data_IF_324268310138
#
_entry.id   IF_324268310138
#
_cell.length_a   1.000
_cell.length_b   1.000
_cell.length_c   1.000
_cell.angle_alpha   90.00
_cell.angle_beta   90.00
_cell.angle_gamma   90.00
#
_symmetry.space_group_name_H-M   'P 1'
#
loop_
_entity.id
_entity.type
_entity.pdbx_description
1 polymer ?
#
# COMPACT_ATOMS: atom_id res chain seq x y z
N UNK A 1 -22.41 -20.96 6.49
CA UNK A 1 -21.09 -20.66 7.15
C UNK A 1 -21.12 -18.88 7.22
N UNK A 2 -20.22 -18.53 7.85
CA UNK A 2 -19.38 -17.07 8.30
C UNK A 2 -19.06 -16.76 6.98
N UNK A 3 -19.42 -15.30 6.40
CA UNK A 3 -17.63 -15.16 5.15
C UNK A 3 -16.63 -14.45 5.61
N UNK A 4 -15.50 -15.04 5.56
CA UNK A 4 -14.10 -14.91 5.96
C UNK A 4 -13.41 -14.22 5.14
N UNK A 5 -12.99 -12.79 5.46
CA UNK A 5 -12.29 -11.78 4.93
C UNK A 5 -11.09 -11.74 5.11
N UNK A 6 -9.80 -11.05 4.68
CA UNK A 6 -8.78 -10.61 5.02
C UNK A 6 -8.64 -9.43 4.88
N UNK A 7 -7.97 -8.46 5.49
CA UNK A 7 -8.19 -6.32 5.13
C UNK A 7 -6.66 -6.53 5.57
N UNK A 8 -6.02 -6.14 4.82
CA UNK A 8 -4.74 -4.66 4.88
C UNK A 8 -4.82 -3.43 5.00
N UNK A 9 -4.63 -2.73 6.00
CA UNK A 9 -3.90 -1.72 5.26
C UNK A 9 -2.73 -1.59 4.41
N UNK A 10 -2.54 -0.25 3.54
CA UNK A 10 -1.87 0.12 2.41
C UNK A 10 -0.40 0.43 3.17
N UNK A 11 -0.65 1.94 3.49
CA UNK A 11 1.30 1.98 4.24
C UNK A 11 1.53 1.89 5.31
N UNK A 12 3.03 1.38 5.62
CA UNK A 12 2.98 0.93 6.36
C UNK A 12 2.93 -0.57 6.57
N UNK A 13 2.28 -1.08 5.97
CA UNK A 13 1.48 -2.42 5.87
C UNK A 13 1.92 -3.15 4.97
N UNK A 14 1.44 -2.91 3.81
CA UNK A 14 1.91 -3.48 2.52
C UNK A 14 3.13 -3.25 1.81
N UNK A 15 4.05 -1.72 2.34
CA UNK A 15 5.09 -0.98 1.91
C UNK A 15 5.46 0.16 2.43
N UNK A 16 6.13 1.50 1.93
CA UNK A 16 6.46 2.09 2.57
C UNK A 16 6.28 3.23 1.14
N UNK A 17 5.54 3.81 0.91
CA UNK A 17 4.96 4.37 -0.45
C UNK A 17 5.24 5.86 -0.47
N UNK A 18 5.55 6.52 0.22
CA UNK A 18 5.72 8.14 0.72
C UNK A 18 6.26 8.54 -0.12
N UNK A 19 7.58 7.95 -0.56
CA UNK A 19 9.16 9.22 -1.17
C UNK A 19 8.28 8.55 -2.71
N UNK A 20 7.92 7.52 -3.00
CA UNK A 20 7.35 6.71 -4.31
C UNK A 20 6.47 7.93 -4.93
N UNK A 21 4.92 8.34 -3.85
CA UNK A 21 3.99 9.19 -4.07
C UNK A 21 4.72 10.64 -4.96
N UNK A 22 5.98 11.11 -4.07
CA UNK A 22 6.56 12.36 -4.30
C UNK A 22 7.42 12.07 -5.94
N UNK A 23 7.76 11.37 -6.17
CA UNK A 23 8.53 10.58 -7.15
C UNK A 23 7.32 11.06 -8.98
N UNK A 24 6.72 10.06 -8.19
CA UNK A 24 5.33 9.82 -9.56
C UNK A 24 4.31 11.26 -9.48
N UNK A 25 4.59 12.03 -9.03
CA UNK A 25 3.89 13.30 -8.46
C UNK A 25 4.90 14.11 -9.43
N UNK A 26 6.40 14.32 -9.29
CA UNK A 26 7.02 14.85 -10.08
C UNK A 26 7.41 14.64 -11.64
N UNK A 27 7.31 13.00 -12.14
CA UNK A 27 7.24 12.88 -13.06
C UNK A 27 6.15 12.96 -13.95
N UNK A 28 5.00 13.31 -13.50
CA UNK A 28 3.13 13.33 -13.76
C UNK A 28 3.29 14.75 -14.15
N UNK A 29 3.86 16.07 -13.53
CA UNK A 29 3.93 17.38 -12.94
C UNK A 29 5.14 17.77 -14.18
N UNK A 30 5.97 17.53 -14.23
CA UNK A 30 7.50 17.26 -15.51
C UNK A 30 6.90 17.34 -17.05
N UNK A 31 6.43 16.03 -17.36
CA UNK A 31 5.43 15.70 -18.31
C UNK A 31 4.27 16.30 -18.92
N UNK A 32 3.50 16.83 -17.85
CA UNK A 32 2.25 17.40 -17.75
C UNK A 32 1.12 16.49 -18.61
N UNK A 33 1.77 15.19 -18.04
CA UNK A 33 0.63 14.51 -18.31
C UNK A 33 0.79 12.77 -17.10
N UNK A 34 -0.53 12.08 -17.01
CA UNK A 34 -0.25 10.96 -16.21
C UNK A 34 0.22 9.94 -17.00
N UNK A 35 0.98 9.13 -15.80
CA UNK A 35 1.48 8.20 -16.85
C UNK A 35 0.68 7.17 -16.79
N UNK A 36 0.79 5.97 -17.65
CA UNK A 36 0.41 4.37 -18.08
C UNK A 36 0.56 3.81 -16.61
N UNK A 37 -0.18 2.76 -16.08
CA UNK A 37 -0.36 1.75 -15.19
C UNK A 37 1.05 0.81 -15.53
N UNK A 38 1.26 0.23 -16.65
CA UNK A 38 2.34 -0.09 -17.30
C UNK A 38 3.87 0.57 -16.99
N UNK A 39 3.62 1.81 -17.11
CA UNK A 39 5.24 2.42 -17.13
C UNK A 39 4.81 2.97 -15.35
N UNK A 40 4.02 3.05 -14.77
CA UNK A 40 4.12 2.91 -12.92
C UNK A 40 4.57 1.14 -12.27
N UNK A 41 4.30 0.41 -13.22
CA UNK A 41 4.85 -0.68 -12.79
C UNK A 41 5.96 -0.71 -12.68
N UNK A 42 6.63 -0.60 -13.92
CA UNK A 42 8.25 -0.48 -14.60
C UNK A 42 9.12 0.01 -13.24
N UNK A 43 8.36 1.65 -12.98
CA UNK A 43 8.91 2.45 -12.41
C UNK A 43 9.33 1.91 -10.87
N UNK A 44 7.55 1.00 -10.44
CA UNK A 44 7.89 0.41 -9.34
C UNK A 44 8.63 -0.47 -8.54
N UNK A 45 8.98 -0.92 -9.99
CA UNK A 45 10.13 -2.19 -9.94
C UNK A 45 11.60 -1.79 -9.40
N UNK A 46 12.08 -0.62 -9.64
CA UNK A 46 13.11 -0.07 -9.54
C UNK A 46 13.25 -0.15 -7.65
N UNK A 47 12.14 -0.11 -7.20
CA UNK A 47 12.44 0.25 -5.65
C UNK A 47 11.23 -0.77 -4.97
N UNK A 48 11.68 -2.13 -5.28
CA UNK A 48 11.28 -3.79 -4.85
C UNK A 48 11.60 -3.20 -2.96
N UNK A 49 12.63 -3.00 -2.84
CA UNK A 49 12.54 -2.61 -1.19
C UNK A 49 11.90 -1.99 -0.95
N UNK A 50 10.80 -1.09 -1.48
CA UNK A 50 10.12 -0.20 -0.58
C UNK A 50 8.45 -1.16 -0.56
N UNK A 51 8.75 -2.29 -1.18
CA UNK A 51 7.47 -3.69 -0.60
C UNK A 51 7.95 -3.64 0.68
N UNK A 52 6.65 -4.88 1.00
CA UNK A 52 6.96 -5.22 2.95
C UNK A 52 8.10 -6.61 2.51
N UNK A 53 8.64 -6.87 2.80
CA UNK A 53 9.41 -8.63 2.91
C UNK A 53 8.30 -9.89 2.32
N UNK A 54 8.72 -10.82 1.68
CA UNK A 54 8.04 -11.69 1.68
C UNK A 54 5.92 -11.37 1.21
N UNK A 55 5.83 -10.38 1.00
CA UNK A 55 4.43 -10.08 0.53
C UNK A 55 3.60 -10.98 -0.38
N UNK A 56 4.49 -10.88 -0.92
CA UNK A 56 4.18 -12.05 -2.04
C UNK A 56 3.54 -13.20 -1.62
N UNK A 57 4.64 -13.47 -0.76
CA UNK A 57 4.69 -15.28 -0.56
C UNK A 57 2.80 -15.10 0.17
N UNK A 58 2.49 -14.20 1.49
CA UNK A 58 1.75 -13.77 2.15
C UNK A 58 0.42 -14.32 1.34
N UNK A 59 0.76 -13.06 0.08
CA UNK A 59 -0.51 -12.88 -1.04
C UNK A 59 -0.90 -14.57 -1.56
N UNK A 60 0.19 -15.29 -1.99
CA UNK A 60 0.11 -16.54 -2.43
C UNK A 60 -0.30 -17.49 -1.47
N UNK A 61 -0.21 -17.48 -0.22
CA UNK A 61 -0.64 -18.14 0.85
C UNK A 61 -2.01 -18.18 1.13
N UNK A 62 -2.52 -16.84 0.89
CA UNK A 62 -4.17 -16.20 1.02
C UNK A 62 -4.93 -16.72 -0.48
N UNK A 63 -4.13 -16.69 -1.66
CA UNK A 63 -4.65 -16.78 -3.16
C UNK A 63 -5.00 -18.94 -2.35
N UNK A 64 -4.35 -19.69 -1.92
CA UNK A 64 -4.33 -20.97 -1.90
C UNK A 64 -5.61 -20.80 -1.06
N UNK A 65 -5.49 -20.25 -0.05
CA UNK A 65 -6.63 -20.06 1.23
C UNK A 65 -7.96 -19.96 0.78
N UNK A 66 -8.28 -18.80 -0.34
CA UNK A 66 -9.32 -18.76 -1.26
C UNK A 66 -9.51 -19.47 -1.98
N UNK A 67 -8.48 -20.34 -3.08
CA UNK A 67 -9.36 -22.11 -3.74
C UNK A 67 -9.69 -22.79 -2.53
N UNK A 68 -9.20 -23.55 -1.17
CA UNK A 68 -9.84 -23.90 -0.94
C UNK A 68 -11.04 -23.63 -0.07
N UNK A 69 -11.49 -22.27 -0.14
CA UNK A 69 -12.50 -22.24 0.14
C UNK A 69 -12.88 -21.53 1.54
N UNK A 70 -11.93 -21.35 2.18
CA UNK A 70 -11.38 -20.65 3.33
C UNK A 70 -11.62 -19.12 3.42
N UNK A 71 -10.99 -18.43 2.98
CA UNK A 71 -11.44 -17.12 2.36
C UNK A 71 -11.83 -16.75 1.43
N UNK A 72 -12.93 -15.91 1.66
CA UNK A 72 -13.77 -15.30 0.84
C UNK A 72 -13.27 -14.09 -0.10
N UNK A 73 -12.66 -13.56 0.56
CA UNK A 73 -12.13 -12.08 -0.33
C UNK A 73 -11.06 -11.52 0.52
N UNK A 74 -9.98 -10.83 -0.01
CA UNK A 74 -8.91 -9.92 0.16
C UNK A 74 -9.34 -8.53 0.14
N UNK A 75 -9.14 -7.76 0.88
CA UNK A 75 -9.31 -6.25 0.97
C UNK A 75 -8.41 -5.38 1.22
N UNK A 76 -7.86 -3.64 0.84
CA UNK A 76 -7.56 -3.06 0.90
C UNK A 76 -8.78 -2.13 1.69
N UNK A 77 -8.66 -1.69 3.41
CA UNK A 77 -8.89 -0.42 3.83
C UNK A 77 -7.74 0.48 4.27
N UNK A 78 -7.39 1.50 3.82
CA UNK A 78 -6.80 2.38 4.31
C UNK A 78 -7.23 4.24 4.35
N UNK A 79 -6.41 5.00 5.10
CA UNK A 79 -6.99 6.08 5.58
C UNK A 79 -6.12 6.90 4.29
N UNK A 80 -4.77 6.33 3.54
CA UNK A 80 -4.51 7.41 2.40
C UNK A 80 -5.40 8.46 1.75
N UNK A 81 -4.99 9.35 2.23
CA UNK A 81 -5.31 10.71 1.83
C UNK A 81 -5.21 11.64 0.33
N UNK A 82 -4.14 10.61 -0.19
CA UNK A 82 -3.97 10.85 -1.77
C UNK A 82 -4.77 10.53 -2.76
N UNK A 83 -4.41 10.96 -3.64
CA UNK A 83 -5.85 10.65 -4.97
C UNK A 83 -6.01 9.07 -4.70
N UNK A 84 -7.46 9.04 -5.22
CA UNK A 84 -7.98 7.62 -5.23
C UNK A 84 -7.20 6.46 -6.88
N UNK A 85 -6.91 7.36 -7.48
CA UNK A 85 -5.59 6.90 -8.32
C UNK A 85 -4.27 6.07 -8.05
N UNK A 86 -3.76 6.51 -6.63
CA UNK A 86 -2.49 6.06 -5.85
C UNK A 86 -3.03 5.24 -5.58
N UNK A 87 -3.76 4.71 -4.58
CA UNK A 87 -4.09 3.62 -4.17
C UNK A 87 -4.84 2.48 -5.23
N UNK A 88 -5.35 2.50 -6.20
CA UNK A 88 -5.78 2.02 -7.69
C UNK A 88 -4.33 1.22 -8.11
N UNK A 89 -3.36 2.59 -8.29
CA UNK A 89 -2.03 1.88 -9.30
C UNK A 89 -1.25 0.87 -7.98
N UNK A 90 -1.58 1.45 -6.94
CA UNK A 90 -0.67 0.14 -6.18
C UNK A 90 -1.42 -0.76 -5.50
N UNK A 91 -2.76 -1.25 -5.81
CA UNK A 91 -3.71 -2.72 -5.78
C UNK A 91 -3.24 -2.78 -6.91
N UNK A 92 -2.99 -2.45 -8.37
CA UNK A 92 -3.10 -3.08 -9.54
C UNK A 92 -1.20 -3.14 -9.50
N UNK A 93 -0.25 -2.99 -9.11
CA UNK A 93 1.02 -2.71 -9.28
C UNK A 93 1.01 -4.38 -8.62
N UNK A 94 0.49 -4.53 -7.10
CA UNK A 94 0.28 -6.07 -6.54
C UNK A 94 0.07 -7.24 -7.61
N UNK A 95 -0.86 -6.89 -7.65
CA UNK A 95 -2.21 -7.78 -8.95
C UNK A 95 -1.50 -7.99 -10.15
N UNK A 96 -0.14 -7.43 -10.69
CA UNK A 96 0.51 -7.66 -11.11
C UNK A 96 2.00 -8.46 -10.82
N UNK A 97 2.28 -8.33 -9.93
CA UNK A 97 3.63 -8.64 -9.32
C UNK A 97 3.72 -9.64 -8.81
N UNK A 98 2.08 -10.63 -7.98
CA UNK A 98 1.89 -11.44 -7.08
C UNK A 98 0.70 -11.97 -8.10
N UNK A 99 1.15 -13.10 -8.73
CA UNK A 99 0.40 -13.55 -9.92
C UNK A 99 -1.14 -14.62 -9.35
N UNK A 100 -2.63 -13.87 -9.88
CA UNK A 100 -3.35 -14.99 -8.86
C UNK A 100 -4.05 -14.14 -7.52
N UNK A 101 -3.58 -12.95 -7.66
CA UNK A 101 -3.76 -11.88 -6.58
C UNK A 101 -5.01 -10.90 -7.41
N UNK A 102 -6.25 -11.31 -6.37
CA UNK A 102 -7.12 -10.10 -6.47
C UNK A 102 -7.76 -9.99 -5.50
N UNK A 103 -7.66 -8.74 -5.25
CA UNK A 103 -8.12 -7.60 -4.32
C UNK A 103 -9.79 -7.35 -4.59
N UNK A 104 -10.48 -7.96 -3.88
CA UNK A 104 -12.08 -7.73 -4.44
C UNK A 104 -13.02 -6.18 -3.85
N UNK A 105 -11.83 -5.45 -2.83
CA UNK A 105 -12.15 -4.05 -2.64
C UNK A 105 -11.12 -3.40 -2.27
N UNK A 106 -10.98 -2.00 -2.19
CA UNK A 106 -10.57 -0.88 -1.54
C UNK A 106 -11.29 0.27 -1.02
N UNK A 107 -11.47 0.38 0.09
CA UNK A 107 -12.21 0.99 0.78
C UNK A 107 -10.64 2.20 0.87
N UNK A 108 -11.15 3.48 0.83
CA UNK A 108 -10.12 4.82 1.02
C UNK A 108 -10.71 5.26 2.05
N UNK A 109 -10.01 6.74 2.40
CA UNK A 109 -10.31 7.37 3.43
C UNK A 109 -11.67 7.84 3.21
N UNK A 110 -12.63 8.24 4.14
CA UNK A 110 -13.84 8.78 4.25
C UNK A 110 -13.68 10.03 3.89
N UNK A 111 -12.98 11.19 4.62
CA UNK A 111 -12.63 12.57 3.84
C UNK A 111 -11.40 13.24 3.29
N UNK A 112 -11.41 13.60 2.55
CA UNK A 112 -10.20 14.13 1.95
C UNK A 112 -10.26 15.75 1.95
N UNK A 113 -9.56 16.96 1.83
CA UNK A 113 -9.68 18.52 1.98
C UNK A 113 -11.19 18.80 2.27
N UNK A 114 -12.31 17.77 3.41
CA UNK A 114 -13.33 18.77 3.35
C UNK A 114 -14.24 17.92 2.58
N UNK A 115 -13.49 17.05 1.21
CA UNK A 115 -14.77 16.36 0.53
C UNK A 115 -15.07 15.17 0.83
N UNK A 116 -16.30 14.32 1.15
CA UNK A 116 -16.34 12.76 0.99
C UNK A 116 -15.99 12.42 -0.02
N UNK A 117 -15.10 11.16 -0.31
CA UNK A 117 -14.23 10.09 -0.74
C UNK A 117 -14.93 9.22 -0.82
N UNK A 118 -15.42 8.38 0.34
CA UNK A 118 -15.78 7.05 0.29
C UNK A 118 -17.10 6.73 1.24
N UNK A 119 -18.22 7.25 0.37
CA UNK A 119 -19.37 7.60 0.91
C UNK A 119 -20.06 6.62 1.45
N UNK A 120 -19.46 5.32 1.25
CA UNK A 120 -20.05 4.10 2.34
C UNK A 120 -19.89 4.16 3.62
N UNK A 121 -18.48 5.10 4.10
CA UNK A 121 -18.04 5.32 5.52
C UNK A 121 -18.54 6.45 6.28
N UNK A 122 -18.15 6.56 7.40
CA UNK A 122 -19.31 7.38 7.95
C UNK A 122 -18.26 8.19 9.43
N UNK A 123 -16.92 7.70 9.20
CA UNK A 123 -16.00 8.04 10.24
C UNK A 123 -14.47 8.20 9.34
N UNK A 124 -13.57 9.13 9.68
CA UNK A 124 -12.41 9.12 9.40
C UNK A 124 -11.44 7.69 10.19
N UNK A 125 -12.23 6.91 11.09
CA UNK A 125 -11.57 6.08 11.90
C UNK A 125 -12.32 4.66 10.84
N UNK A 126 -11.33 3.46 11.13
CA UNK A 126 -11.43 2.52 10.55
C UNK A 126 -12.27 1.74 11.66
N UNK A 127 -13.90 1.11 10.95
CA UNK A 127 -14.23 0.19 11.64
C UNK A 127 -15.04 -0.70 10.93
N UNK A 128 -15.29 -1.65 12.06
CA UNK A 128 -16.00 -2.83 11.50
C UNK A 128 -17.21 -2.39 10.67
N UNK A 129 -17.83 -2.09 11.58
CA UNK A 129 -19.28 -1.58 10.44
C UNK A 129 -19.45 -1.18 9.41
N UNK A 130 -18.18 0.26 8.87
CA UNK A 130 -18.00 1.17 7.33
C UNK A 130 -17.11 -0.31 6.87
N UNK A 131 -16.12 -0.93 7.16
CA UNK A 131 -15.66 -2.30 6.71
C UNK A 131 -16.86 -2.99 5.75
N UNK A 132 -17.63 -3.44 6.95
CA UNK A 132 -18.56 -4.74 6.49
C UNK A 132 -19.72 -3.95 5.22
N UNK A 133 -20.12 -2.70 5.37
CA UNK A 133 -20.89 -1.90 4.96
C UNK A 133 -20.15 -1.54 3.52
N UNK A 134 -18.93 -1.70 3.31
CA UNK A 134 -18.18 -1.26 2.24
C UNK A 134 -18.12 -1.79 1.43
N UNK A 135 -17.89 -3.05 2.04
CA UNK A 135 -17.53 -4.64 1.31
C UNK A 135 -19.20 -4.96 0.76
N UNK A 136 -19.97 -4.67 1.09
CA UNK A 136 -21.74 -5.47 1.48
C UNK A 136 -21.04 -6.71 1.57
N UNK A 137 -20.81 -6.77 3.00
CA UNK A 137 -20.92 -8.63 3.57
C UNK A 137 -21.97 -8.21 4.82
N UNK A 138 -22.32 -9.57 4.90
CA UNK A 138 -22.82 -9.69 6.17
C UNK A 138 -22.21 -9.22 7.41
N UNK A 139 -23.18 -8.91 7.97
CA UNK A 139 -22.86 -8.60 9.80
C UNK A 139 -21.88 -9.36 10.76
N UNK A 140 -22.07 -10.64 9.93
CA UNK A 140 -21.51 -11.36 10.96
C UNK A 140 -20.41 -11.90 10.50
N UNK A 141 -19.89 -11.65 9.65
CA UNK A 141 -18.30 -11.45 8.77
C UNK A 141 -17.15 -11.34 9.64
N UNK A 142 -16.33 -12.65 9.60
CA UNK A 142 -14.96 -12.78 10.74
C UNK A 142 -14.26 -12.05 9.34
N UNK A 143 -13.83 -11.23 10.33
CA UNK A 143 -11.90 -10.23 9.71
C UNK A 143 -10.77 -11.10 10.22
N UNK A 144 -9.99 -10.89 9.05
CA UNK A 144 -8.63 -10.62 9.62
C UNK A 144 -7.98 -9.37 9.37
N UNK A 145 -8.05 -8.53 10.23
CA UNK A 145 -7.34 -7.10 10.11
C UNK A 145 -5.76 -6.96 10.46
N UNK A 146 -5.00 -6.37 9.15
CA UNK A 146 -4.10 -6.20 9.41
C UNK A 146 -3.79 -4.95 9.28
N UNK A 147 -3.02 -4.18 10.33
CA UNK A 147 -2.82 -2.52 9.79
C UNK A 147 -1.07 -2.27 11.26
N UNK A 148 -0.35 -1.53 10.95
CA UNK A 148 0.54 -0.98 11.63
C UNK A 148 0.43 -0.04 12.97
N UNK A 149 -1.14 0.91 12.57
CA UNK A 149 -1.74 1.30 13.64
C UNK A 149 -2.99 0.60 14.29
N UNK A 150 -3.11 1.11 15.52
CA UNK A 150 -3.82 0.46 16.12
C UNK A 150 -5.38 1.54 16.34
N UNK A 151 -6.26 0.73 15.56
CA UNK A 151 -7.34 0.91 15.57
C UNK A 151 -8.87 0.33 16.66
N UNK A 152 -8.96 1.42 17.47
CA UNK A 152 -10.07 0.89 18.47
C UNK A 152 -11.13 0.55 18.10
N UNK A 153 -11.67 1.28 16.44
CA UNK A 153 -13.20 0.82 16.50
C UNK A 153 -13.17 -0.29 15.80
N UNK A 154 -12.38 -1.05 15.47
CA UNK A 154 -11.99 -2.46 15.30
C UNK A 154 -11.66 -3.55 15.79
N UNK A 155 -11.44 -3.42 17.12
CA UNK A 155 -11.66 -4.32 18.26
C UNK A 155 -13.28 -4.69 18.57
N UNK A 156 -13.54 -5.90 17.50
CA UNK A 156 -14.97 -6.20 17.47
C UNK A 156 -14.50 -7.85 18.01
N UNK A 157 -15.95 -8.32 18.47
CA UNK A 157 -15.85 -9.63 18.48
C UNK A 157 -15.59 -10.75 17.10
N UNK A 158 -16.12 -10.35 15.73
CA UNK A 158 -15.96 -10.54 14.69
C UNK A 158 -14.20 -10.49 14.07
N UNK A 159 -13.59 -9.78 14.34
CA UNK A 159 -12.02 -9.33 13.73
C UNK A 159 -10.75 -9.93 15.20
N UNK A 160 -10.19 -10.99 14.18
CA UNK A 160 -9.02 -11.24 14.71
C UNK A 160 -7.90 -10.04 13.98
N UNK A 161 -6.97 -9.32 15.40
CA UNK A 161 -6.97 -8.64 15.21
C UNK A 161 -4.93 -8.77 14.58
N UNK A 162 -4.98 -8.36 13.83
CA UNK A 162 -2.85 -8.50 14.02
C UNK A 162 -2.23 -6.94 13.55
N UNK A 163 -1.68 -6.68 14.99
CA UNK A 163 -0.67 -5.13 14.64
C UNK A 163 0.21 -5.66 14.43
N UNK A 164 0.68 -5.06 13.37
CA UNK A 164 2.02 -5.48 12.69
C UNK A 164 3.19 -3.92 13.11
N UNK A 165 4.34 -4.02 12.85
CA UNK A 165 5.28 -3.49 13.10
C UNK A 165 5.40 -2.82 11.82
N UNK A 166 5.37 -1.32 11.87
CA UNK A 166 5.03 -0.38 10.60
C UNK A 166 6.71 -0.66 9.44
N UNK A 167 6.24 -0.52 8.47
CA UNK A 167 7.28 -1.12 7.46
C UNK A 167 7.52 0.21 7.11
N UNK A 168 8.95 1.14 7.26
CA UNK A 168 9.63 2.18 6.73
C UNK A 168 10.63 1.83 5.81
N UNK A 169 10.64 2.34 4.70
CA UNK A 169 11.76 2.14 4.12
C UNK A 169 12.09 3.57 3.32
N UNK A 170 13.35 4.21 3.26
CA UNK A 170 13.88 5.22 2.66
C UNK A 170 14.90 5.34 1.81
N UNK A 171 14.95 6.00 1.08
CA UNK A 171 16.13 5.86 0.06
C UNK A 171 16.75 7.81 0.14
N UNK A 172 17.75 8.01 0.10
CA UNK A 172 17.97 9.12 0.04
C UNK A 172 17.35 10.10 -1.38
N UNK A 173 17.38 11.43 -1.69
CA UNK A 173 16.47 11.73 -3.07
C UNK A 173 17.24 11.55 -3.83
N UNK A 174 18.75 11.84 -3.68
CA UNK A 174 19.94 10.92 -4.68
C UNK A 174 19.37 9.68 -5.36
N UNK A 175 19.14 8.74 -4.68
CA UNK A 175 19.01 7.12 -4.67
C UNK A 175 17.46 7.50 -5.44
N UNK A 176 16.76 8.28 -4.99
CA UNK A 176 15.16 8.24 -5.70
C UNK A 176 15.10 8.52 -7.19
N UNK A 177 15.54 9.42 -7.31
CA UNK A 177 15.38 10.28 -8.10
C UNK A 177 16.56 9.71 -8.85
N UNK A 178 17.86 9.72 -9.11
CA UNK A 178 18.75 8.54 -9.42
C UNK A 178 18.08 7.49 -10.07
N UNK A 179 17.85 7.10 -9.85
CA UNK A 179 17.28 5.15 -10.16
C UNK A 179 16.10 5.65 -11.64
N UNK A 180 15.44 6.24 -11.49
CA UNK A 180 14.67 6.35 -12.29
C UNK A 180 15.33 7.59 -13.24
N UNK A 181 15.92 8.60 -13.06
CA UNK A 181 16.65 9.43 -14.87
C UNK A 181 17.99 8.27 -14.81
N UNK A 182 18.66 7.28 -14.44
CA UNK A 182 18.97 6.55 -15.06
C UNK A 182 18.36 5.30 -15.72
N UNK A 183 17.54 5.31 -15.52
CA UNK A 183 16.17 4.24 -16.47
C UNK A 183 16.24 4.80 -17.36
N UNK A 184 15.46 3.78 -18.20
CA UNK A 184 15.00 3.87 -19.80
C UNK A 184 13.39 4.13 -20.42
N UNK A 185 12.98 3.94 -18.83
CA UNK A 185 11.44 3.45 -18.92
C UNK A 185 10.49 4.46 -19.58
N UNK A 186 10.76 5.77 -19.55
CA UNK A 186 10.29 6.63 -20.29
C UNK A 186 11.08 7.69 -20.82
N UNK A 187 10.95 8.24 -22.04
CA UNK A 187 11.83 9.15 -23.45
C UNK A 187 10.70 10.46 -22.46
N UNK A 188 12.21 10.97 -22.31
CA UNK A 188 12.31 12.72 -21.92
C UNK A 188 13.20 12.89 -21.88
N UNK A 189 13.65 14.90 -21.59
CA UNK A 189 14.84 15.53 -21.59
C UNK A 189 15.44 15.58 -20.58
N UNK A 190 16.30 14.46 -20.42
CA UNK A 190 16.80 14.01 -19.07
C UNK A 190 17.28 15.73 -17.89
N UNK A 191 18.12 16.38 -18.78
CA UNK A 191 18.86 17.32 -17.99
C UNK A 191 17.78 18.30 -17.83
N UNK A 192 16.82 18.45 -18.78
CA UNK A 192 15.58 19.92 -18.05
C UNK A 192 14.84 18.98 -16.88
N UNK A 193 14.88 17.63 -17.05
CA UNK A 193 13.90 17.14 -15.40
C UNK A 193 14.61 17.44 -14.45
N UNK A 194 16.40 17.01 -14.17
CA UNK A 194 16.99 17.27 -13.43
C UNK A 194 16.84 19.13 -12.92
N UNK A 195 17.23 19.64 -13.92
CA UNK A 195 17.03 21.22 -13.59
C UNK A 195 15.39 21.67 -13.61
N UNK A 196 14.45 20.70 -13.16
CA UNK A 196 13.08 20.87 -12.89
C UNK A 196 12.94 20.15 -11.26
N UNK A 197 13.46 19.26 -11.29
CA UNK A 197 13.47 18.38 -9.82
C UNK A 197 14.60 19.93 -8.58
N UNK A 198 15.40 20.33 -9.48
CA UNK A 198 16.49 21.21 -8.53
C UNK A 198 15.58 22.47 -7.99
N UNK A 199 14.78 22.97 -8.82
CA UNK A 199 13.84 24.27 -8.83
C UNK A 199 13.03 23.79 -8.06
N UNK A 200 12.67 22.81 -8.55
CA UNK A 200 11.02 22.84 -8.01
C UNK A 200 10.78 21.98 -6.69
N UNK A 201 11.73 20.87 -6.63
CA UNK A 201 10.94 19.88 -5.40
C UNK A 201 12.37 20.00 -4.55
N UNK A 202 14.08 20.15 -4.85
CA UNK A 202 14.81 19.33 -3.67
C UNK A 202 15.27 20.72 -3.11
N UNK A 203 14.65 21.65 -3.48
CA UNK A 203 14.86 23.28 -2.75
C UNK A 203 13.92 23.19 -1.95
N UNK A 204 12.95 22.42 -2.06
CA UNK A 204 11.43 22.89 -0.94
C UNK A 204 11.31 21.51 -0.14
N UNK A 205 11.90 20.71 -0.29
CA UNK A 205 11.46 19.23 0.55
C UNK A 205 12.78 18.94 1.06
N UNK A 206 12.41 19.16 2.78
CA UNK A 206 13.06 18.65 4.05
C UNK A 206 12.33 17.25 4.18
N UNK A 207 13.52 16.19 3.81
CA UNK A 207 13.15 14.84 3.95
C UNK A 207 14.27 14.14 4.50
N UNK A 208 13.67 13.59 5.96
CA UNK A 208 14.83 12.81 6.92
C UNK A 208 15.24 11.49 6.03
N UNK A 209 16.08 11.50 5.33
CA UNK A 209 16.86 9.73 5.14
C UNK A 209 17.47 9.31 6.56
N UNK A 210 17.30 8.16 6.55
CA UNK A 210 17.47 7.53 7.30
C UNK A 210 18.02 6.11 7.16
N UNK A 211 18.70 5.62 7.15
CA UNK A 211 19.60 5.09 6.05
C UNK A 211 18.94 3.69 7.17
N UNK A 212 18.18 2.65 6.88
CA UNK A 212 17.69 1.26 7.29
C UNK A 212 19.35 0.06 7.23
N UNK A 213 19.50 -0.11 8.73
CA UNK A 213 20.56 -1.14 9.17
C UNK A 213 20.09 -2.57 8.73
N UNK A 214 20.74 -3.39 8.70
CA UNK A 214 20.71 -4.67 8.55
C UNK A 214 19.99 -5.38 9.56
N UNK A 215 20.05 -5.08 10.52
CA UNK A 215 19.37 -5.63 11.48
C UNK A 215 18.12 -5.27 11.49
N UNK A 216 17.84 -3.84 11.33
CA UNK A 216 16.34 -3.52 10.80
C UNK A 216 15.59 -4.16 9.37
N UNK A 217 16.16 -4.31 8.59
CA UNK A 217 15.86 -5.12 7.45
C UNK A 217 15.49 -6.56 7.94
N UNK A 218 16.40 -6.89 8.86
CA UNK A 218 16.08 -8.83 9.26
C UNK A 218 14.89 -8.72 10.14
N UNK A 219 14.79 -7.93 10.92
CA UNK A 219 13.32 -7.46 11.86
C UNK A 219 12.23 -6.97 10.77
N UNK A 220 12.28 -6.60 9.87
CA UNK A 220 11.21 -6.81 8.96
C UNK A 220 10.49 -7.96 8.46
N UNK A 221 11.70 -8.47 8.31
CA UNK A 221 11.93 -10.37 7.60
C UNK A 221 10.84 -10.94 8.30
N UNK A 222 11.36 -10.90 9.64
CA UNK A 222 10.69 -11.59 11.01
C UNK A 222 9.25 -11.49 10.93
N UNK A 223 8.71 -9.80 11.23
CA UNK A 223 7.58 -9.28 11.14
C UNK A 223 7.25 -9.81 9.84
N UNK A 224 7.06 -9.82 9.08
CA UNK A 224 6.59 -10.38 7.67
C UNK A 224 5.75 -11.98 8.03
N UNK A 225 7.32 -13.15 8.36
CA UNK A 225 7.31 -14.16 8.85
C UNK A 225 5.77 -14.45 10.09
N UNK A 226 5.98 -13.25 10.99
CA UNK A 226 5.20 -13.59 12.03
C UNK A 226 4.12 -12.82 11.73
N UNK A 227 3.85 -12.04 10.63
CA UNK A 227 2.23 -11.85 9.86
C UNK A 227 1.86 -12.87 9.08
N UNK A 228 2.25 -13.55 8.22
CA UNK A 228 2.12 -14.93 7.61
C UNK A 228 1.48 -16.04 9.20
N UNK A 229 2.20 -16.12 9.89
CA UNK A 229 2.06 -17.21 10.43
C UNK A 229 0.92 -16.93 11.58
N UNK A 230 0.54 -15.13 12.08
CA UNK A 230 -0.93 -15.13 12.23
C UNK A 230 -1.97 -15.15 11.74
N UNK A 231 -1.89 -15.15 10.32
CA UNK A 231 -2.80 -15.24 9.45
C UNK A 231 -2.96 -16.59 9.21
N UNK A 232 -2.58 -17.69 9.23
CA UNK A 232 -2.60 -18.81 9.27
C UNK A 232 -3.00 -19.65 10.42
N UNK A 233 -3.73 -18.81 11.73
CA UNK A 233 -4.02 -18.85 12.48
C UNK A 233 -5.25 -18.73 12.28
N UNK A 234 -5.94 -17.72 11.99
CA UNK A 234 -7.03 -17.24 11.38
C UNK A 234 -7.90 -18.47 10.40
#
# INVERSE_FOLDING_TARGET
MSKRIVVFDMDGTLGYFSQLSILFKSIEMFLNKRISQKCFNEIMNLYNECLRPDICEIFSYLIEQREHGKIDRICIYTNNKGPKLWTSRIKRYFEEICPGLVFDNVICAFTVNGEIIEEMRTTNNKTYNDLVKCTKMPKDTQVCFIDDQIHKYMEHENVYYIHVKPYVYSLTLNELFGRFIHSSILKYDKPLFINYLNAMFLKKIKYNHEKKEREEIDIDKIASKQMLKLISEF
#
